data_IF_442233261646
#
_entry.id   IF_442233261646
#
_cell.length_a   1.000
_cell.length_b   1.000
_cell.length_c   1.000
_cell.angle_alpha   90.00
_cell.angle_beta   90.00
_cell.angle_gamma   90.00
#
_symmetry.space_group_name_H-M   'P 1'
#
loop_
_entity.id
_entity.type
_entity.pdbx_description
1 polymer ?
#
# COMPACT_ATOMS: atom_id res chain seq x y z
N UNK A 1 -6.80 1.95 -24.40
CA UNK A 1 -6.54 3.40 -24.06
C UNK A 1 -5.15 3.62 -23.29
N UNK A 2 -3.89 3.34 -24.29
CA UNK A 2 -2.53 2.89 -24.05
C UNK A 2 -1.69 4.30 -23.41
N UNK A 3 -2.45 5.50 -22.94
CA UNK A 3 -1.10 6.38 -22.67
C UNK A 3 -1.50 6.81 -21.26
N UNK A 4 -0.62 5.83 -20.39
CA UNK A 4 -0.56 5.74 -18.93
C UNK A 4 0.95 5.70 -18.45
N UNK A 5 1.64 5.94 -19.22
CA UNK A 5 3.37 5.99 -19.07
C UNK A 5 4.08 7.02 -18.75
N UNK A 6 4.08 8.16 -19.08
CA UNK A 6 4.98 9.40 -18.60
C UNK A 6 4.05 9.69 -16.99
N UNK A 7 3.57 9.72 -16.55
CA UNK A 7 2.79 9.78 -15.26
C UNK A 7 3.14 9.22 -14.18
N UNK A 8 3.15 7.87 -14.39
CA UNK A 8 3.71 6.69 -13.52
C UNK A 8 5.29 7.03 -13.11
N UNK A 9 6.20 7.25 -13.89
CA UNK A 9 7.48 7.40 -13.53
C UNK A 9 7.54 8.67 -12.76
N UNK A 10 7.25 9.82 -13.20
CA UNK A 10 6.75 11.06 -13.30
C UNK A 10 6.60 10.70 -11.58
N UNK A 11 5.21 10.42 -11.72
CA UNK A 11 4.80 10.29 -10.04
C UNK A 11 5.57 9.39 -8.87
N UNK A 12 7.10 8.19 -9.34
CA UNK A 12 7.66 7.88 -8.87
C UNK A 12 8.76 8.62 -8.24
N UNK A 13 9.24 9.57 -9.32
CA UNK A 13 10.55 10.24 -8.78
C UNK A 13 10.17 11.27 -8.28
N UNK A 14 8.81 11.54 -7.73
CA UNK A 14 8.53 12.59 -6.64
C UNK A 14 8.53 12.26 -4.91
N UNK A 15 8.89 11.46 -4.43
CA UNK A 15 9.07 10.57 -3.32
C UNK A 15 7.68 9.47 -3.24
N UNK A 16 8.10 8.34 -2.88
CA UNK A 16 6.64 7.63 -2.35
C UNK A 16 6.39 6.90 -0.62
N UNK A 17 5.14 7.35 -0.53
CA UNK A 17 5.04 6.55 0.39
C UNK A 17 3.56 5.77 0.49
N UNK A 18 4.43 4.60 1.39
CA UNK A 18 3.27 3.48 1.12
C UNK A 18 2.51 3.39 2.80
N UNK A 19 0.99 2.82 2.73
CA UNK A 19 0.32 2.36 3.56
C UNK A 19 0.68 0.74 3.77
N UNK A 20 0.07 0.14 5.10
CA UNK A 20 0.61 -1.43 5.36
C UNK A 20 -0.36 -1.99 4.11
N UNK A 21 -1.77 -2.14 3.78
CA UNK A 21 -2.75 -2.44 2.65
C UNK A 21 -1.51 -2.89 1.17
N UNK A 22 -0.66 -2.09 1.06
CA UNK A 22 0.17 -2.03 -0.35
C UNK A 22 1.54 -2.85 0.45
N UNK A 23 1.95 -2.12 0.85
CA UNK A 23 3.20 -2.74 1.93
C UNK A 23 3.25 -4.11 1.87
N UNK A 24 2.08 -4.70 2.79
CA UNK A 24 2.28 -5.82 2.66
C UNK A 24 2.03 -7.09 1.59
N UNK A 25 1.30 -6.85 0.34
CA UNK A 25 1.14 -7.59 -0.78
C UNK A 25 2.64 -7.34 -1.52
N UNK A 26 3.75 -6.68 -1.14
CA UNK A 26 4.89 -7.06 -1.63
C UNK A 26 6.12 -7.68 -0.28
N UNK A 27 5.85 -7.77 1.00
CA UNK A 27 6.99 -8.23 1.63
C UNK A 27 6.63 -9.46 2.15
N UNK A 28 5.20 -9.70 2.04
CA UNK A 28 4.65 -11.08 2.75
C UNK A 28 4.54 -12.00 1.56
N UNK A 29 4.94 -11.35 0.00
CA UNK A 29 5.08 -12.49 -1.10
C UNK A 29 6.82 -12.40 -1.17
N UNK A 30 7.72 -11.74 -0.63
CA UNK A 30 8.78 -11.99 -1.03
C UNK A 30 9.32 -11.08 -1.97
N UNK A 31 8.41 -9.93 -2.77
CA UNK A 31 8.94 -9.20 -3.49
C UNK A 31 8.98 -7.43 -3.08
N UNK A 32 9.67 -7.60 -2.12
CA UNK A 32 9.86 -6.03 -1.31
C UNK A 32 11.28 -5.64 -1.94
N UNK A 33 12.08 -6.28 -2.89
CA UNK A 33 12.95 -5.71 -3.93
C UNK A 33 12.55 -5.04 -4.96
N UNK A 34 11.65 -5.63 -5.47
CA UNK A 34 10.35 -4.82 -6.36
C UNK A 34 9.92 -3.75 -6.38
N UNK A 35 9.76 -3.15 -5.38
CA UNK A 35 9.76 -1.59 -4.30
C UNK A 35 10.80 -0.83 -4.65
N UNK A 36 12.06 -1.10 -4.15
CA UNK A 36 13.77 -0.36 -4.23
C UNK A 36 13.60 -0.60 -5.87
N UNK A 37 13.57 -1.67 -6.65
CA UNK A 37 13.68 -1.25 -8.11
C UNK A 37 13.10 -0.05 -8.96
N UNK A 38 11.61 -0.34 -8.60
CA UNK A 38 10.99 0.45 -9.19
C UNK A 38 10.86 2.21 -8.53
N UNK A 39 11.26 2.35 -7.50
CA UNK A 39 11.50 3.55 -6.46
C UNK A 39 12.26 4.24 -6.68
N UNK A 40 13.56 3.61 -7.27
CA UNK A 40 15.36 3.98 -7.39
C UNK A 40 15.95 4.07 -6.06
N UNK A 41 15.19 3.61 -4.85
CA UNK A 41 15.48 4.06 -3.43
C UNK A 41 14.66 3.48 -2.53
N UNK A 42 14.78 3.58 -1.12
CA UNK A 42 14.10 3.60 -0.19
C UNK A 42 12.61 4.06 -0.12
N UNK A 43 11.43 3.26 0.14
CA UNK A 43 10.16 3.62 0.17
C UNK A 43 9.90 4.59 1.31
N UNK A 44 9.17 5.88 1.48
CA UNK A 44 8.53 5.99 2.79
C UNK A 44 7.83 5.45 3.66
N UNK A 45 7.70 5.19 4.96
CA UNK A 45 6.78 4.71 5.74
C UNK A 45 6.62 5.73 6.87
N UNK A 46 5.19 5.76 7.06
CA UNK A 46 4.97 6.67 8.35
C UNK A 46 4.97 5.93 9.72
N UNK A 47 5.17 6.28 10.85
CA UNK A 47 5.55 5.60 12.01
C UNK A 47 4.11 4.45 12.62
N UNK A 48 2.96 5.14 12.35
CA UNK A 48 1.89 4.34 12.58
C UNK A 48 2.16 2.96 11.62
N UNK A 49 2.44 3.20 10.55
CA UNK A 49 2.55 2.03 9.35
C UNK A 49 3.84 1.00 9.96
N UNK A 50 5.11 1.60 10.06
CA UNK A 50 6.77 0.63 10.85
C UNK A 50 6.95 2.03 11.58
N UNK A 51 6.69 2.02 12.82
CA UNK A 51 7.68 2.25 13.82
C UNK A 51 8.82 2.05 13.73
N UNK A 52 9.82 3.37 13.60
CA UNK A 52 11.33 3.03 13.78
C UNK A 52 12.26 2.46 14.86
N UNK A 53 11.51 2.63 16.34
CA UNK A 53 11.55 2.41 17.24
C UNK A 53 10.99 0.64 17.96
N UNK A 54 10.45 0.34 17.09
CA UNK A 54 10.03 -0.72 16.92
C UNK A 54 10.61 -1.81 15.84
N UNK A 55 11.54 -1.33 14.87
CA UNK A 55 12.13 -1.67 13.64
C UNK A 55 13.46 -2.20 14.03
N UNK A 56 13.97 -2.76 15.38
CA UNK A 56 15.23 -2.58 16.12
C UNK A 56 15.77 -3.64 16.66
N UNK A 57 16.99 -4.78 15.86
CA UNK A 57 17.10 -5.79 16.06
C UNK A 57 17.69 -5.48 17.75
N UNK A 58 17.21 -7.31 18.42
CA UNK A 58 16.38 -8.35 17.87
C UNK A 58 14.55 -7.98 17.92
N UNK A 59 14.37 -8.36 16.54
CA UNK A 59 13.16 -8.39 16.19
C UNK A 59 12.48 -9.82 16.59
N UNK A 60 12.61 -10.79 17.03
CA UNK A 60 12.30 -11.85 17.43
C UNK A 60 12.76 -12.89 18.29
N UNK A 61 12.17 -12.74 19.49
CA UNK A 61 10.75 -12.25 19.44
C UNK A 61 10.30 -11.07 20.10
N UNK A 62 9.34 -10.45 19.84
CA UNK A 62 9.13 -9.13 20.32
C UNK A 62 8.05 -9.48 21.64
N UNK A 63 8.74 -8.91 22.63
CA UNK A 63 8.48 -8.51 23.50
C UNK A 63 6.91 -7.76 23.84
N UNK A 64 6.24 -7.37 23.15
CA UNK A 64 5.16 -6.88 23.55
C UNK A 64 4.55 -6.36 21.83
N UNK A 65 3.20 -6.23 21.93
CA UNK A 65 2.49 -6.30 20.66
C UNK A 65 2.46 -4.89 19.72
N UNK A 66 3.48 -4.70 19.29
CA UNK A 66 3.77 -3.24 18.19
C UNK A 66 2.20 -2.75 17.90
N UNK A 67 2.64 -1.26 17.79
CA UNK A 67 1.92 -0.30 17.62
C UNK A 67 1.73 -0.13 15.77
N UNK A 68 2.83 -0.77 15.27
CA UNK A 68 2.84 -0.35 14.18
C UNK A 68 2.03 -1.61 13.31
N UNK A 69 1.20 -1.52 12.50
CA UNK A 69 0.33 -2.29 11.96
C UNK A 69 1.15 -3.60 11.26
N UNK A 70 2.11 -2.55 10.49
CA UNK A 70 2.92 -3.72 9.93
C UNK A 70 4.02 -5.01 10.38
N UNK A 71 4.13 -5.03 11.47
CA UNK A 71 5.19 -5.73 12.37
C UNK A 71 3.82 -6.72 13.23
N UNK A 72 2.86 -6.14 13.40
CA UNK A 72 1.62 -7.51 13.83
C UNK A 72 1.36 -8.44 13.43
N UNK A 73 1.71 -9.08 12.41
CA UNK A 73 1.61 -10.44 11.66
C UNK A 73 2.98 -11.18 12.58
N UNK A 74 4.43 -10.35 12.41
CA UNK A 74 5.38 -10.96 12.96
C UNK A 74 5.36 -11.49 14.81
N UNK A 75 4.18 -10.56 15.05
CA UNK A 75 4.16 -10.41 17.07
C UNK A 75 3.28 -11.71 17.06
N UNK A 76 2.24 -11.74 16.08
CA UNK A 76 1.19 -12.78 15.95
C UNK A 76 1.59 -14.28 16.06
N UNK A 77 2.83 -14.25 14.68
CA UNK A 77 3.22 -15.85 14.69
C UNK A 77 4.31 -16.24 15.40
N UNK A 78 4.55 -16.14 17.05
CA UNK A 78 4.95 -16.37 17.97
C UNK A 78 4.00 -17.05 18.61
N UNK A 79 2.44 -16.89 18.97
CA UNK A 79 1.64 -17.89 19.37
C UNK A 79 1.09 -18.96 18.96
N UNK A 80 0.85 -19.56 19.70
CA UNK A 80 -0.38 -20.80 18.96
C UNK A 80 -1.55 -20.21 18.25
N UNK A 81 -1.57 -20.90 17.24
CA UNK A 81 -3.25 -20.70 16.77
C UNK A 81 -3.06 -19.63 15.42
N UNK A 82 -1.73 -19.05 15.91
CA UNK A 82 -1.40 -18.11 14.51
C UNK A 82 -0.40 -18.75 13.49
N UNK A 83 -0.54 -19.61 13.15
CA UNK A 83 0.05 -20.62 11.78
C UNK A 83 0.36 -19.95 10.59
N UNK A 84 -0.61 -19.27 10.25
CA UNK A 84 -0.78 -18.44 8.97
C UNK A 84 0.51 -17.84 8.99
N UNK A 85 0.61 -16.84 9.50
CA UNK A 85 1.44 -15.82 9.51
C UNK A 85 2.81 -16.57 9.75
N UNK A 86 3.42 -17.47 10.12
CA UNK A 86 4.76 -17.95 9.94
C UNK A 86 5.21 -18.05 8.58
N UNK A 87 4.60 -17.71 7.13
CA UNK A 87 5.10 -17.84 6.58
C UNK A 87 5.96 -16.39 5.69
N UNK A 88 5.53 -15.69 6.37
CA UNK A 88 5.47 -14.34 5.99
C UNK A 88 6.81 -13.41 6.94
N UNK A 89 6.84 -14.14 8.49
CA UNK A 89 7.53 -13.83 9.42
C UNK A 89 8.96 -13.41 8.92
N UNK A 90 10.04 -14.11 8.08
CA UNK A 90 10.79 -13.67 7.86
C UNK A 90 10.91 -12.64 6.43
N UNK A 91 10.23 -12.34 5.99
CA UNK A 91 10.08 -11.49 5.17
C UNK A 91 9.65 -10.12 5.82
N UNK A 92 8.72 -9.97 6.79
CA UNK A 92 8.35 -8.88 7.27
C UNK A 92 9.76 -8.54 8.47
N UNK A 93 10.22 -9.45 9.08
CA UNK A 93 11.83 -9.27 9.37
C UNK A 93 12.68 -8.73 8.80
N UNK A 94 12.87 -9.31 7.48
CA UNK A 94 14.07 -8.72 6.80
C UNK A 94 13.99 -7.51 6.30
N UNK A 95 12.41 -6.74 5.81
CA UNK A 95 12.14 -5.55 5.43
C UNK A 95 11.96 -4.90 6.83
N UNK A 96 11.45 -4.98 7.69
CA UNK A 96 12.20 -4.36 9.07
C UNK A 96 13.48 -3.39 9.17
N UNK A 97 14.58 -4.64 9.19
CA UNK A 97 15.67 -4.28 9.34
C UNK A 97 16.23 -3.68 8.54
N UNK A 98 15.99 -3.24 6.99
CA UNK A 98 16.50 -2.71 5.75
C UNK A 98 16.23 -1.37 5.90
N UNK A 99 15.82 -0.31 7.33
CA UNK A 99 15.74 0.85 7.55
C UNK A 99 17.08 1.82 6.79
N UNK A 100 17.08 3.28 6.17
CA UNK A 100 17.52 3.15 5.18
C UNK A 100 18.48 3.25 4.21
N UNK A 101 17.71 2.02 3.48
CA UNK A 101 17.85 1.04 2.58
C UNK A 101 16.91 0.69 1.73
N UNK A 102 15.81 -0.13 1.82
CA UNK A 102 14.56 -0.70 1.69
C UNK A 102 13.32 0.61 1.73
N UNK A 103 13.63 0.93 2.88
CA UNK A 103 12.70 1.97 3.64
C UNK A 103 12.50 3.24 4.62
N UNK A 104 12.41 3.95 4.52
CA UNK A 104 12.64 5.13 5.48
C UNK A 104 11.36 5.66 5.90
N UNK A 105 11.86 6.66 7.25
CA UNK A 105 10.62 6.91 8.29
C UNK A 105 10.35 8.46 7.28
N UNK A 106 8.99 8.56 7.47
CA UNK A 106 8.41 10.29 7.07
C UNK A 106 7.56 10.29 8.25
N UNK A 107 8.69 10.93 8.87
CA UNK A 107 7.59 11.16 10.70
C UNK A 107 7.08 12.48 10.39
N UNK A 108 5.39 12.24 10.41
CA UNK A 108 4.69 13.78 10.21
C UNK A 108 4.80 14.73 11.17
N UNK A 109 4.23 15.85 10.23
CA UNK A 109 4.48 17.04 11.29
C UNK A 109 3.03 16.95 11.98
N UNK A 110 3.19 18.45 12.76
CA UNK A 110 1.88 18.50 13.43
C UNK A 110 1.10 19.05 12.44
N UNK A 111 0.86 19.75 11.42
CA UNK A 111 -0.04 19.60 10.62
C UNK A 111 -0.65 18.42 10.22
N UNK A 112 0.29 17.37 9.07
CA UNK A 112 0.16 16.26 8.84
C UNK A 112 -0.83 15.31 10.22
N UNK A 113 -0.35 15.30 11.22
CA UNK A 113 -1.19 14.62 12.41
C UNK A 113 -2.45 15.31 12.63
N UNK A 114 -2.39 16.45 12.47
CA UNK A 114 -4.41 17.01 12.45
C UNK A 114 -4.67 16.71 11.18
N UNK A 115 -4.44 16.85 9.79
CA UNK A 115 -4.28 16.18 8.62
C UNK A 115 -5.47 14.83 9.11
N UNK A 116 -4.13 13.90 9.42
CA UNK A 116 -4.70 12.80 9.70
C UNK A 116 -6.10 12.41 10.52
N UNK A 117 -6.08 13.09 11.88
CA UNK A 117 -7.00 12.80 12.21
C UNK A 117 -8.27 12.99 11.72
N UNK A 118 -7.84 13.89 11.00
CA UNK A 118 -9.27 14.40 9.96
C UNK A 118 -9.92 13.91 9.06
N UNK A 119 -8.81 12.60 8.66
CA UNK A 119 -9.24 11.66 7.90
C UNK A 119 -9.89 10.21 8.33
N UNK A 120 -9.80 10.21 9.73
CA UNK A 120 -9.94 9.24 10.74
C UNK A 120 -11.37 9.44 10.54
N UNK A 121 -11.71 10.88 10.87
CA UNK A 121 -13.30 11.51 11.57
C UNK A 121 -14.70 11.45 10.50
N UNK A 122 -15.22 11.17 11.20
CA UNK A 122 -16.72 10.78 10.42
C UNK A 122 -17.48 11.59 10.00
N UNK A 123 -16.86 13.32 10.12
CA UNK A 123 -16.84 14.29 9.45
C UNK A 123 -16.28 14.43 7.96
N UNK A 124 -15.40 13.72 7.80
CA UNK A 124 -14.60 13.45 6.32
C UNK A 124 -15.54 12.68 5.29
N UNK A 125 -16.41 12.31 6.10
CA UNK A 125 -17.45 11.15 4.76
C UNK A 125 -18.38 12.42 4.47
N UNK A 126 -18.74 13.68 4.87
CA UNK A 126 -19.46 14.71 4.58
C UNK A 126 -19.14 15.30 3.60
N UNK A 127 -17.75 15.58 3.81
CA UNK A 127 -17.20 16.42 3.00
C UNK A 127 -16.52 15.80 1.68
N UNK A 128 -16.49 14.26 1.44
CA UNK A 128 -16.38 13.74 0.20
C UNK A 128 -17.48 13.55 -0.51
N UNK A 129 -18.34 13.41 0.36
CA UNK A 129 -19.88 13.59 -0.54
C UNK A 129 -20.22 14.24 -0.76
N UNK A 130 -19.90 15.72 -0.74
CA UNK A 130 -20.09 17.14 -0.91
C UNK A 130 -19.54 17.10 -2.66
N UNK A 131 -17.97 16.80 -2.04
CA UNK A 131 -17.29 17.13 -3.06
C UNK A 131 -17.25 15.83 -4.49
N UNK A 132 -17.80 14.63 -4.18
CA UNK A 132 -17.75 13.78 -4.96
C UNK A 132 -18.42 12.78 -4.67
N UNK A 133 -19.94 13.34 -5.16
CA UNK A 133 -21.28 12.72 -4.89
C UNK A 133 -21.22 11.37 -5.00
N UNK A 134 -20.40 10.84 -6.34
CA UNK A 134 -20.40 9.26 -7.14
C UNK A 134 -19.81 8.69 -6.17
N UNK A 135 -18.96 8.65 -4.72
CA UNK A 135 -18.33 8.21 -4.00
C UNK A 135 -19.44 7.46 -2.84
N UNK A 136 -19.65 6.27 -2.89
CA UNK A 136 -20.44 5.34 -2.06
C UNK A 136 -19.36 4.58 -1.07
N UNK A 137 -19.78 4.95 0.38
CA UNK A 137 -19.44 3.45 1.18
C UNK A 137 -18.50 3.84 2.31
N UNK A 138 -17.91 3.58 3.35
CA UNK A 138 -17.34 3.87 3.94
C UNK A 138 -15.91 4.72 3.34
N UNK A 139 -14.92 5.50 4.12
CA UNK A 139 -14.22 6.56 3.65
C UNK A 139 -13.30 7.04 5.02
N UNK A 140 -13.70 6.92 6.36
CA UNK A 140 -12.85 7.04 7.38
C UNK A 140 -11.44 5.80 6.87
N UNK A 141 -10.51 6.40 7.06
CA UNK A 141 -9.49 5.84 7.33
C UNK A 141 -9.23 5.23 8.89
N UNK A 142 -8.12 3.88 8.75
CA UNK A 142 -7.31 3.61 10.20
C UNK A 142 -6.18 4.86 10.07
N UNK A 143 -5.38 4.81 11.08
CA UNK A 143 -4.59 5.21 11.56
C UNK A 143 -3.44 5.31 10.38
N UNK A 144 -2.88 3.70 10.02
CA UNK A 144 -1.68 4.11 9.15
C UNK A 144 -2.13 4.54 7.94
N UNK A 145 -3.01 4.05 7.37
CA UNK A 145 -4.06 4.87 5.81
C UNK A 145 -3.73 6.09 5.95
N UNK A 146 -4.81 6.86 7.08
CA UNK A 146 -4.82 8.29 7.51
C UNK A 146 -3.35 9.34 7.63
N UNK A 147 -2.53 8.17 8.33
CA UNK A 147 -0.97 8.93 8.75
C UNK A 147 -0.41 9.43 6.86
N UNK A 148 -0.64 7.85 6.36
CA UNK A 148 0.13 8.25 4.99
C UNK A 148 -0.50 8.53 3.64
N UNK A 149 -1.62 8.79 3.77
CA UNK A 149 -2.68 9.89 3.23
C UNK A 149 -2.36 11.39 3.40
N UNK A 150 -2.26 11.31 4.62
CA UNK A 150 -1.95 12.99 5.19
C UNK A 150 -0.44 12.80 4.81
N UNK A 151 0.35 12.76 5.00
CA UNK A 151 1.82 13.03 4.81
C UNK A 151 1.74 13.12 2.88
N UNK A 152 1.34 12.20 2.43
CA UNK A 152 1.05 12.10 0.52
C UNK A 152 0.73 13.43 0.15
N UNK A 153 -0.52 14.03 0.70
CA UNK A 153 -1.25 15.12 0.41
C UNK A 153 -0.43 16.32 0.81
N UNK A 154 0.26 16.34 1.75
CA UNK A 154 0.82 17.62 2.40
C UNK A 154 2.68 17.81 1.77
N UNK A 155 2.94 17.09 0.87
CA UNK A 155 4.23 16.87 0.52
C UNK A 155 4.46 16.36 -0.78
N UNK A 156 3.20 16.30 -1.22
CA UNK A 156 3.15 15.97 -2.48
C UNK A 156 4.16 14.45 -3.05
N UNK A 157 3.99 13.63 -2.24
CA UNK A 157 4.18 12.21 -2.73
C UNK A 157 3.07 11.84 -3.57
N UNK A 158 3.91 10.48 -4.58
CA UNK A 158 2.81 9.36 -4.53
C UNK A 158 2.03 8.48 -3.50
N UNK A 159 1.10 8.18 -3.44
CA UNK A 159 0.36 7.56 -2.88
C UNK A 159 0.40 6.13 -2.86
N UNK A 160 1.27 5.19 -2.32
CA UNK A 160 1.06 4.01 -3.22
C UNK A 160 0.28 3.30 -1.74
N UNK A 161 -1.05 2.44 -2.21
CA UNK A 161 -1.99 2.32 -1.65
C UNK A 161 -3.31 1.28 -1.90
N UNK A 162 -3.98 0.75 -1.76
CA UNK A 162 -4.54 -0.56 -1.92
C UNK A 162 -5.95 -0.37 -1.65
N UNK A 163 -6.15 -0.07 -0.28
CA UNK A 163 -7.26 0.39 0.34
C UNK A 163 -8.12 1.10 -0.69
N UNK A 164 -9.45 0.79 -0.82
CA UNK A 164 -10.47 1.78 -1.33
C UNK A 164 -10.57 2.66 -1.12
N UNK A 165 -11.12 2.73 0.73
CA UNK A 165 -11.43 4.07 1.02
C UNK A 165 -10.48 5.24 1.13
N UNK A 166 -9.25 4.74 1.15
CA UNK A 166 -7.60 5.75 1.38
C UNK A 166 -7.57 6.31 -0.13
N UNK A 167 -7.60 5.37 -1.57
CA UNK A 167 -7.58 5.61 -2.58
C UNK A 167 -8.84 6.36 -3.23
N UNK A 168 -10.28 6.73 -2.54
CA UNK A 168 -11.30 7.11 -3.20
C UNK A 168 -11.47 8.83 -1.85
N UNK A 169 -10.76 8.68 -1.08
CA UNK A 169 -10.51 9.74 -0.44
C UNK A 169 -9.33 10.69 -1.03
N UNK A 170 -8.37 10.34 -1.41
CA UNK A 170 -7.01 10.82 -1.77
C UNK A 170 -7.28 11.37 -3.00
N UNK A 171 -7.64 10.90 -4.04
CA UNK A 171 -8.71 11.14 -5.27
C UNK A 171 -9.39 11.97 -5.36
N UNK A 172 -10.18 12.04 -4.38
CA UNK A 172 -11.37 13.42 -4.65
C UNK A 172 -10.89 14.39 -3.89
N UNK A 173 -10.46 14.35 -2.57
CA UNK A 173 -9.59 15.87 -2.43
C UNK A 173 -8.52 16.18 -2.41
N UNK A 174 -7.48 15.76 -2.59
CA UNK A 174 -6.23 15.96 -3.48
C UNK A 174 -6.10 15.08 -5.16
N UNK A 175 -6.24 15.59 -6.14
CA UNK A 175 -6.63 15.20 -7.48
C UNK A 175 -5.31 15.33 -7.89
N UNK A 176 -4.75 15.95 -7.35
CA UNK A 176 -2.95 16.16 -7.54
C UNK A 176 -2.12 15.48 -7.26
N UNK A 177 -2.37 14.72 -6.12
CA UNK A 177 -1.19 13.24 -5.26
C UNK A 177 -1.56 12.56 -6.15
N UNK A 178 -0.94 11.69 -6.88
CA UNK A 178 -0.52 10.70 -7.05
C UNK A 178 -0.80 9.33 -6.48
N UNK A 179 -2.18 8.59 -7.03
CA UNK A 179 -2.31 6.99 -6.55
C UNK A 179 -1.93 6.08 -7.42
N UNK A 180 -1.01 5.06 -6.90
CA UNK A 180 -0.18 3.88 -7.07
C UNK A 180 -0.85 2.78 -6.17
N UNK A 181 -1.56 1.37 -7.35
CA UNK A 181 -2.11 0.77 -6.85
C UNK A 181 -1.05 -0.48 -7.19
N UNK A 182 -0.71 -1.75 -6.49
CA UNK A 182 -0.39 -3.14 -6.42
C UNK A 182 -0.25 -3.49 -7.98
N UNK A 183 -1.53 -3.84 -8.51
CA UNK A 183 -1.73 -3.85 -9.99
C UNK A 183 -0.69 -2.86 -10.60
N UNK A 184 -1.14 -1.97 -10.58
CA UNK A 184 -0.02 -0.94 -11.55
C UNK A 184 0.97 -0.86 -11.45
N UNK A 185 1.68 -0.50 -10.11
CA UNK A 185 3.17 -1.28 -10.12
C UNK A 185 3.56 -2.46 -10.62
N UNK A 186 3.18 -3.51 -10.86
CA UNK A 186 3.50 -4.94 -11.08
C UNK A 186 3.38 -4.99 -12.87
N UNK A 187 2.17 -4.04 -13.29
CA UNK A 187 1.94 -3.98 -14.72
C UNK A 187 3.49 -2.92 -15.13
N UNK A 188 3.48 -1.83 -14.28
CA UNK A 188 5.08 -0.76 -14.76
C UNK A 188 6.27 -1.87 -14.42
N UNK A 189 6.68 -2.85 -13.28
CA UNK A 189 7.11 -3.62 -13.19
C UNK A 189 7.52 -4.12 -14.33
N UNK A 190 6.64 -5.35 -14.94
CA UNK A 190 6.55 -6.15 -16.30
C UNK A 190 7.06 -4.91 -17.51
N UNK A 191 6.96 -4.02 -17.55
CA UNK A 191 6.91 -2.93 -18.81
C UNK A 191 8.73 -2.42 -18.91
N UNK A 192 9.49 -2.58 -17.45
CA UNK A 192 10.51 -1.96 -17.06
C UNK A 192 11.62 -3.31 -17.37
N UNK A 193 10.65 -4.32 -17.33
CA UNK A 193 11.80 -6.00 -17.59
C UNK A 193 12.14 -5.83 -15.92
N UNK A 194 11.64 -5.42 -15.07
CA UNK A 194 11.78 -5.93 -13.94
C UNK A 194 11.39 -7.38 -13.32
N UNK A 195 10.00 -7.76 -14.08
CA UNK A 195 9.74 -8.93 -13.30
C UNK A 195 8.91 -9.75 -15.06
N UNK A 196 8.44 -10.98 -15.02
CA UNK A 196 8.03 -11.60 -16.34
C UNK A 196 6.74 -11.36 -15.84
N UNK A 197 5.93 -10.71 -17.16
CA UNK A 197 4.49 -10.67 -16.96
C UNK A 197 3.20 -11.82 -16.62
N UNK A 198 3.75 -13.45 -16.90
CA UNK A 198 3.19 -14.58 -16.17
C UNK A 198 3.66 -14.58 -14.77
N UNK A 199 4.84 -13.99 -14.28
CA UNK A 199 4.89 -13.69 -13.33
C UNK A 199 4.24 -13.21 -12.44
N UNK A 200 4.35 -11.59 -12.36
CA UNK A 200 3.23 -10.56 -12.46
C UNK A 200 2.09 -11.30 -12.28
N UNK A 201 1.45 -11.83 -13.16
CA UNK A 201 -0.09 -12.22 -13.16
C UNK A 201 -0.25 -13.42 -12.36
N UNK A 202 0.38 -13.65 -11.93
CA UNK A 202 0.29 -15.26 -10.82
C UNK A 202 0.73 -14.73 -9.55
N UNK A 203 1.28 -13.77 -9.31
CA UNK A 203 1.24 -12.84 -8.34
C UNK A 203 0.37 -12.36 -7.66
N UNK A 204 -0.22 -11.23 -8.80
CA UNK A 204 -1.52 -10.86 -8.67
C UNK A 204 -2.77 -11.40 -8.56
N UNK A 205 -3.17 -12.07 -9.59
CA UNK A 205 -4.33 -12.83 -9.50
C UNK A 205 -4.47 -14.22 -8.87
N UNK A 206 -3.46 -14.98 -8.40
CA UNK A 206 -3.16 -16.24 -7.65
C UNK A 206 -2.77 -15.54 -6.27
N UNK A 207 -1.26 -15.61 -6.22
CA UNK A 207 -0.55 -15.61 -4.40
C UNK A 207 -1.53 -14.60 -3.72
N UNK A 208 -1.25 -13.27 -4.26
CA UNK A 208 -2.31 -12.10 -3.30
C UNK A 208 -3.75 -12.84 -3.18
N UNK A 209 -4.30 -12.85 -3.96
CA UNK A 209 -5.65 -13.16 -4.15
C UNK A 209 -6.18 -14.22 -3.30
N UNK A 210 -5.74 -15.47 -2.83
CA UNK A 210 -6.02 -16.92 -2.89
C UNK A 210 -5.34 -17.11 -1.56
N UNK A 211 -4.29 -16.44 -1.06
CA UNK A 211 -2.91 -16.86 -0.35
C UNK A 211 -3.06 -15.41 1.25
N UNK A 212 -3.89 -14.41 0.79
CA UNK A 212 -3.39 -13.01 1.81
C UNK A 212 -4.57 -12.44 1.27
N UNK A 213 -5.75 -13.20 0.79
CA UNK A 213 -7.14 -12.67 0.49
C UNK A 213 -7.72 -11.37 0.37
N UNK A 214 -6.20 -10.94 -0.86
CA UNK A 214 -6.59 -9.59 -1.48
C UNK A 214 -7.60 -10.10 -2.54
N UNK A 215 -8.77 -9.25 -2.53
CA UNK A 215 -9.90 -9.80 -3.18
C UNK A 215 -10.53 -8.31 -3.93
N UNK A 216 -9.36 -7.56 -4.60
CA UNK A 216 -9.81 -6.66 -5.56
C UNK A 216 -11.05 -6.59 -6.62
N UNK A 217 -12.38 -6.59 -6.22
CA UNK A 217 -13.62 -6.38 -6.89
C UNK A 217 -14.49 -5.22 -6.70
N UNK A 218 -15.21 -5.10 -8.03
CA UNK A 218 -16.49 -4.01 -7.55
C UNK A 218 -17.48 -4.76 -8.31
N UNK A 219 -18.82 -3.92 -8.49
CA UNK A 219 -20.26 -4.53 -9.05
C UNK A 219 -19.91 -3.54 -10.16
N UNK A 220 -20.43 -3.55 -11.15
CA UNK A 220 -20.50 -2.56 -12.27
C UNK A 220 -22.56 -3.17 -13.47
N UNK A 221 -22.82 -2.61 -12.95
CA UNK A 221 -24.41 -2.89 -14.26
C UNK A 221 -24.88 -4.42 -13.42
N UNK A 222 -24.50 -4.54 -11.85
CA UNK A 222 -25.10 -5.74 -11.41
C UNK A 222 -24.06 -6.86 -11.51
N UNK A 223 -23.07 -6.62 -12.16
CA UNK A 223 -22.33 -7.82 -12.48
C UNK A 223 -21.19 -7.68 -11.24
N UNK A 224 -20.97 -8.76 -10.77
CA UNK A 224 -19.50 -8.63 -9.99
C UNK A 224 -17.87 -9.22 -10.78
N UNK A 225 -16.97 -7.70 -10.76
CA UNK A 225 -16.18 -8.06 -11.59
C UNK A 225 -14.91 -8.18 -10.46
N UNK A 226 -13.77 -8.86 -10.84
CA UNK A 226 -12.93 -8.67 -10.32
C UNK A 226 -11.63 -7.71 -11.36
N UNK A 227 -10.75 -7.44 -10.23
CA UNK A 227 -9.22 -6.84 -11.06
C UNK A 227 -8.51 -7.86 -11.63
N UNK A 228 -7.92 -8.08 -12.52
CA UNK A 228 -6.40 -9.08 -13.04
C UNK A 228 -5.80 -8.41 -13.62
N UNK A 229 -4.41 -8.79 -13.25
CA UNK A 229 -3.41 -8.13 -14.46
C UNK A 229 -3.12 -9.39 -15.75
N UNK A 230 -3.16 -8.62 -16.52
CA UNK A 230 -2.78 -8.79 -18.10
C UNK A 230 -2.39 -9.37 -18.48
N UNK A 231 -1.49 -10.38 -19.56
CA UNK A 231 -0.66 -10.04 -20.55
C UNK A 231 -0.88 -9.81 -21.88
N UNK A 232 0.27 -8.96 -22.56
CA UNK A 232 0.09 -8.57 -23.98
C UNK A 232 -1.38 -7.62 -24.74
N UNK A 233 -0.69 -6.27 -23.89
CA UNK A 233 0.39 -5.54 -23.29
C UNK A 233 0.10 -5.90 -21.41
N UNK A 234 0.69 -5.67 -20.90
CA UNK A 234 0.78 -5.46 -19.39
C UNK A 234 -0.35 -4.77 -18.72
N UNK A 235 -1.64 -5.25 -18.39
CA UNK A 235 -2.69 -4.39 -17.94
C UNK A 235 -3.50 -4.69 -16.96
N UNK A 236 -4.17 -3.37 -15.66
CA UNK A 236 -5.15 -4.08 -15.29
C UNK A 236 -6.53 -3.90 -16.17
N UNK A 237 -7.35 -4.78 -15.42
CA UNK A 237 -8.40 -5.17 -16.17
C UNK A 237 -9.64 -5.47 -15.60
N UNK A 238 -10.85 -5.24 -15.35
CA UNK A 238 -12.06 -5.40 -14.63
C UNK A 238 -13.02 -6.65 -15.49
N UNK A 239 -12.82 -8.10 -15.32
CA UNK A 239 -13.58 -9.05 -15.75
C UNK A 239 -14.58 -9.77 -14.67
#
# INVERSE_FOLDING_TARGET
MDVEEPWVEQALSGGCIADTSLLSNFVNTGYAHLLDRLLGGPVFLSPSVLDDQEAIPPLDPLDAEPSSEFLRPLYLSQFPGNEPYKPWASYIRAFALGKGTTWQTAAPTTSELALASTFRSKKIRNEVRRRCPDVRGRIELDAGEAEAAAVAASRGFAFLVDDRAAVQLVRCLYPGVPVLRTCGLLAHAVRKGHLPCDEAADLFNRRLAREMGFYASRRDAGVKQRLRLRCGPPRCIWE
#
